data_IF_259217872697
#
_entry.id   IF_259217872697
#
_cell.length_a   1.000
_cell.length_b   1.000
_cell.length_c   1.000
_cell.angle_alpha   90.00
_cell.angle_beta   90.00
_cell.angle_gamma   90.00
#
_symmetry.space_group_name_H-M   'P 1'
#
loop_
_entity.id
_entity.type
_entity.pdbx_description
1 polymer ?
2 non-polymer ?
3 non-polymer ?
4 water ?
#
# COMPACT_ATOMS: atom_id res chain seq x y z
N UNK A 1 -8.67 -10.80 -11.95
CA UNK A 1 -7.28 -11.22 -12.00
C UNK A 1 -6.35 -10.06 -12.32
N UNK A 2 -5.10 -10.18 -11.88
CA UNK A 2 -4.09 -9.19 -12.19
C UNK A 2 -3.43 -9.51 -13.52
N UNK A 3 -2.96 -8.44 -14.17
CA UNK A 3 -2.42 -8.56 -15.50
C UNK A 3 -1.05 -7.90 -15.62
N UNK A 4 -0.57 -7.16 -14.61
CA UNK A 4 0.67 -6.38 -14.80
C UNK A 4 1.86 -6.98 -14.08
N UNK A 5 2.98 -7.06 -14.78
CA UNK A 5 4.29 -7.28 -14.18
C UNK A 5 4.92 -5.89 -14.00
N UNK A 6 4.67 -5.28 -12.84
CA UNK A 6 5.16 -3.94 -12.59
C UNK A 6 6.69 -3.96 -12.45
N UNK A 7 7.33 -2.94 -12.99
CA UNK A 7 8.79 -2.88 -12.95
C UNK A 7 9.22 -2.00 -11.78
N UNK A 8 10.09 -2.55 -10.93
CA UNK A 8 10.57 -1.78 -9.78
C UNK A 8 11.48 -0.64 -10.21
N UNK A 9 11.52 0.40 -9.41
CA UNK A 9 12.36 1.57 -9.62
C UNK A 9 13.81 1.14 -9.79
N UNK A 10 14.47 1.61 -10.82
CA UNK A 10 15.91 1.44 -10.94
C UNK A 10 16.60 2.15 -9.78
N UNK A 11 17.55 1.48 -9.13
CA UNK A 11 18.19 2.07 -7.98
C UNK A 11 17.33 2.30 -6.76
N UNK A 12 16.23 1.52 -6.63
CA UNK A 12 15.38 1.60 -5.45
C UNK A 12 16.20 1.54 -4.15
N UNK A 13 15.92 2.45 -3.24
CA UNK A 13 16.63 2.58 -1.95
C UNK A 13 15.75 1.96 -0.87
N UNK A 14 15.99 0.68 -0.59
CA UNK A 14 15.12 -0.06 0.34
C UNK A 14 15.15 0.50 1.75
N UNK A 15 16.31 0.88 2.27
CA UNK A 15 16.38 1.35 3.65
C UNK A 15 15.65 2.68 3.82
N UNK A 16 15.61 3.52 2.77
CA UNK A 16 14.89 4.79 2.85
C UNK A 16 13.39 4.56 2.82
N UNK A 17 12.89 3.66 1.97
CA UNK A 17 11.46 3.35 1.90
C UNK A 17 10.99 2.65 3.16
N UNK A 18 11.68 1.59 3.56
CA UNK A 18 11.41 0.78 4.73
C UNK A 18 12.11 1.33 5.98
N UNK A 19 11.77 2.59 6.27
CA UNK A 19 12.45 3.29 7.40
C UNK A 19 11.59 3.36 8.63
N UNK A 20 10.48 2.66 8.68
CA UNK A 20 9.62 2.62 9.82
C UNK A 20 8.51 3.66 9.84
N UNK A 21 8.51 4.56 8.85
CA UNK A 21 7.57 5.67 8.90
C UNK A 21 6.30 5.32 8.11
N UNK A 22 5.36 6.25 8.11
CA UNK A 22 4.04 6.07 7.49
C UNK A 22 4.01 6.67 6.09
N UNK A 23 3.31 5.95 5.20
CA UNK A 23 2.97 6.40 3.85
C UNK A 23 1.44 6.48 3.75
N UNK A 24 0.91 7.59 3.25
CA UNK A 24 -0.51 7.73 3.01
C UNK A 24 -0.85 7.54 1.54
N UNK A 25 -1.93 6.79 1.24
CA UNK A 25 -2.38 6.72 -0.14
C UNK A 25 -3.10 8.03 -0.45
N UNK A 26 -2.67 8.78 -1.45
CA UNK A 26 -3.38 10.00 -1.83
C UNK A 26 -4.23 9.77 -3.06
N UNK A 27 -3.86 8.80 -3.90
CA UNK A 27 -4.55 8.58 -5.18
C UNK A 27 -4.41 7.11 -5.56
N UNK A 28 -5.41 6.52 -6.18
CA UNK A 28 -5.29 5.11 -6.54
C UNK A 28 -5.91 4.84 -7.90
N UNK A 29 -5.53 3.75 -8.55
CA UNK A 29 -6.07 3.30 -9.82
C UNK A 29 -6.32 1.80 -9.73
N UNK A 30 -7.58 1.42 -9.74
CA UNK A 30 -8.04 0.04 -9.70
C UNK A 30 -8.30 -0.41 -11.10
N UNK A 31 -7.58 -1.41 -11.65
CA UNK A 31 -7.85 -1.76 -13.05
C UNK A 31 -9.13 -2.59 -13.24
N UNK A 32 -9.71 -3.14 -12.22
CA UNK A 32 -11.04 -3.80 -12.27
C UNK A 32 -11.92 -3.06 -11.26
N UNK A 33 -12.36 -1.86 -11.61
CA UNK A 33 -13.26 -1.12 -10.70
C UNK A 33 -14.50 -1.95 -10.36
N UNK A 34 -15.00 -1.64 -9.19
CA UNK A 34 -15.94 -2.39 -8.39
C UNK A 34 -15.21 -3.49 -7.64
N UNK A 35 -13.88 -3.55 -7.76
CA UNK A 35 -13.09 -4.21 -6.72
C UNK A 35 -13.24 -3.48 -5.38
N UNK A 36 -13.18 -2.14 -5.51
CA UNK A 36 -13.15 -1.23 -4.37
C UNK A 36 -14.16 -0.12 -4.52
N UNK A 37 -14.58 0.48 -3.40
CA UNK A 37 -15.41 1.67 -3.40
C UNK A 37 -14.68 2.90 -3.93
N UNK A 38 -15.41 3.83 -4.54
CA UNK A 38 -14.83 5.05 -5.08
C UNK A 38 -14.29 5.96 -3.98
N UNK A 39 -14.92 6.04 -2.83
CA UNK A 39 -14.49 6.81 -1.68
C UNK A 39 -13.76 5.92 -0.68
N UNK A 40 -12.51 6.19 -0.36
CA UNK A 40 -11.81 5.21 0.48
C UNK A 40 -10.60 5.85 1.09
N UNK A 41 -10.10 5.33 2.21
CA UNK A 41 -8.87 5.81 2.85
C UNK A 41 -7.92 4.67 3.16
N UNK A 42 -6.63 4.85 2.89
CA UNK A 42 -5.66 3.80 3.23
C UNK A 42 -4.29 4.39 3.53
N UNK A 43 -3.56 3.71 4.37
CA UNK A 43 -2.21 4.11 4.74
C UNK A 43 -1.41 2.90 5.15
N UNK A 44 -0.10 3.01 5.18
CA UNK A 44 0.72 1.88 5.65
C UNK A 44 1.94 2.42 6.36
N UNK A 45 2.55 1.57 7.14
CA UNK A 45 3.91 1.80 7.62
C UNK A 45 4.78 0.69 7.05
N UNK A 46 6.04 0.93 6.81
CA UNK A 46 6.95 -0.03 6.17
C UNK A 46 8.29 0.06 6.90
N UNK A 47 8.84 -1.07 7.36
CA UNK A 47 10.13 -0.97 8.05
C UNK A 47 10.69 -2.36 8.34
N UNK A 48 11.91 -2.35 8.85
CA UNK A 48 12.48 -3.60 9.35
C UNK A 48 12.32 -3.64 10.85
N UNK A 49 11.81 -4.77 11.37
CA UNK A 49 11.61 -4.95 12.81
C UNK A 49 12.32 -6.25 13.23
N UNK A 50 13.32 -6.10 14.09
CA UNK A 50 14.14 -7.21 14.57
C UNK A 50 14.61 -8.09 13.40
N UNK A 51 15.07 -7.44 12.33
CA UNK A 51 15.71 -8.13 11.21
C UNK A 51 14.72 -8.55 10.13
N UNK A 52 13.43 -8.38 10.37
CA UNK A 52 12.37 -8.90 9.49
C UNK A 52 11.73 -7.75 8.72
N UNK A 53 11.55 -7.87 7.43
CA UNK A 53 10.92 -6.83 6.64
C UNK A 53 9.40 -6.85 6.80
N UNK A 54 8.79 -5.71 7.17
CA UNK A 54 7.38 -5.71 7.56
C UNK A 54 6.65 -4.54 6.93
N UNK A 55 5.33 -4.74 6.76
CA UNK A 55 4.43 -3.63 6.51
C UNK A 55 3.23 -3.77 7.43
N UNK A 56 2.69 -2.64 7.83
CA UNK A 56 1.43 -2.57 8.53
C UNK A 56 0.45 -1.74 7.71
N UNK A 57 -0.78 -2.21 7.56
CA UNK A 57 -1.77 -1.58 6.69
C UNK A 57 -2.96 -1.11 7.52
N UNK A 58 -3.57 -0.04 7.02
CA UNK A 58 -4.81 0.47 7.55
C UNK A 58 -5.74 0.76 6.39
N UNK A 59 -6.99 0.28 6.48
CA UNK A 59 -8.06 0.57 5.53
C UNK A 59 -9.27 1.16 6.24
N UNK A 60 -9.89 2.14 5.66
CA UNK A 60 -11.10 2.73 6.24
C UNK A 60 -12.03 3.19 5.13
N UNK A 61 -13.25 2.73 5.17
CA UNK A 61 -14.29 3.19 4.24
C UNK A 61 -14.99 4.39 4.93
N UNK A 62 -14.80 5.58 4.39
CA UNK A 62 -15.32 6.76 5.10
C UNK A 62 -16.83 6.91 5.08
N UNK A 63 -17.54 6.07 4.35
CA UNK A 63 -19.02 6.11 4.33
C UNK A 63 -19.55 4.98 5.21
N UNK A 64 -19.06 3.75 5.04
CA UNK A 64 -19.62 2.63 5.78
C UNK A 64 -18.98 2.49 7.15
N UNK A 65 -17.82 3.07 7.35
CA UNK A 65 -16.99 3.04 8.54
C UNK A 65 -16.30 1.66 8.70
N UNK A 66 -16.39 0.79 7.70
CA UNK A 66 -15.61 -0.45 7.75
C UNK A 66 -14.13 -0.15 7.94
N UNK A 67 -13.50 -0.82 8.87
CA UNK A 67 -12.12 -0.49 9.25
C UNK A 67 -11.35 -1.75 9.50
N UNK A 68 -10.12 -1.87 9.02
CA UNK A 68 -9.33 -3.03 9.39
C UNK A 68 -7.84 -2.69 9.24
N UNK A 69 -7.06 -3.31 10.10
CA UNK A 69 -5.61 -3.28 10.07
C UNK A 69 -5.04 -4.65 9.70
N UNK A 70 -3.84 -4.63 9.11
CA UNK A 70 -3.13 -5.85 8.78
C UNK A 70 -1.64 -5.69 9.12
N UNK A 71 -1.04 -6.83 9.41
CA UNK A 71 0.43 -6.90 9.58
C UNK A 71 0.93 -7.92 8.59
N UNK A 72 2.01 -7.59 7.88
CA UNK A 72 2.57 -8.48 6.90
C UNK A 72 4.07 -8.60 7.07
N UNK A 73 4.51 -9.80 6.78
CA UNK A 73 5.92 -10.10 6.64
C UNK A 73 6.21 -10.13 5.14
N UNK A 74 7.22 -9.39 4.71
CA UNK A 74 7.53 -9.37 3.27
C UNK A 74 8.69 -10.26 2.91
N UNK A 75 8.49 -11.05 1.86
CA UNK A 75 9.58 -11.82 1.28
C UNK A 75 10.06 -11.12 0.02
N UNK A 76 11.34 -11.14 -0.24
CA UNK A 76 11.93 -10.51 -1.39
C UNK A 76 11.84 -11.39 -2.63
N UNK A 77 11.31 -10.82 -3.74
CA UNK A 77 11.43 -11.46 -5.04
C UNK A 77 12.59 -10.89 -5.84
N UNK A 78 12.77 -9.61 -5.77
CA UNK A 78 13.89 -8.90 -6.39
C UNK A 78 13.91 -7.50 -5.77
N UNK A 79 14.87 -6.66 -6.11
CA UNK A 79 14.86 -5.32 -5.48
C UNK A 79 13.60 -4.55 -5.84
N UNK A 80 12.92 -4.11 -4.77
CA UNK A 80 11.68 -3.37 -4.93
C UNK A 80 10.44 -4.22 -5.21
N UNK A 81 10.53 -5.54 -5.19
CA UNK A 81 9.38 -6.41 -5.47
C UNK A 81 9.27 -7.47 -4.40
N UNK A 82 8.12 -7.53 -3.74
CA UNK A 82 7.91 -8.31 -2.55
C UNK A 82 6.64 -9.15 -2.65
N UNK A 83 6.60 -10.23 -1.88
CA UNK A 83 5.37 -10.97 -1.64
C UNK A 83 5.08 -10.95 -0.14
N UNK A 84 3.90 -10.51 0.22
CA UNK A 84 3.57 -10.20 1.61
C UNK A 84 2.40 -11.07 2.03
N UNK A 85 2.58 -11.86 3.10
CA UNK A 85 1.42 -12.52 3.69
C UNK A 85 0.64 -11.41 4.35
N UNK A 86 -0.53 -11.64 4.88
CA UNK A 86 -1.11 -10.66 5.82
C UNK A 86 -1.92 -11.42 6.88
N UNK A 87 -1.92 -10.81 8.06
CA UNK A 87 -2.82 -11.23 9.12
C UNK A 87 -3.63 -9.99 9.49
N UNK A 88 -4.94 -10.19 9.58
CA UNK A 88 -5.81 -9.12 10.02
C UNK A 88 -5.65 -9.02 11.56
N UNK A 89 -5.47 -7.82 12.04
CA UNK A 89 -5.23 -7.55 13.45
C UNK A 89 -6.10 -6.37 13.89
N UNK A 90 -6.31 -6.24 15.21
CA UNK A 90 -6.79 -4.95 15.74
C UNK A 90 -5.64 -3.95 15.77
N UNK A 91 -5.92 -2.73 16.21
CA UNK A 91 -4.93 -1.66 16.14
C UNK A 91 -3.73 -1.93 17.05
N UNK A 92 -3.88 -2.84 18.00
CA UNK A 92 -2.82 -3.19 18.95
C UNK A 92 -2.07 -4.42 18.48
N UNK A 93 -2.39 -4.99 17.33
CA UNK A 93 -1.66 -6.16 16.84
C UNK A 93 -2.25 -7.49 17.29
N UNK A 94 -3.39 -7.52 17.99
CA UNK A 94 -4.00 -8.81 18.36
C UNK A 94 -4.58 -9.47 17.13
N UNK A 95 -4.32 -10.75 16.88
CA UNK A 95 -4.71 -11.36 15.64
C UNK A 95 -6.22 -11.64 15.60
N UNK A 96 -6.83 -11.26 14.52
CA UNK A 96 -8.25 -11.54 14.23
C UNK A 96 -8.35 -12.62 13.15
N UNK A 97 -7.46 -12.63 12.16
CA UNK A 97 -7.49 -13.63 11.09
C UNK A 97 -6.00 -13.96 10.85
N UNK A 98 -5.64 -15.22 11.12
CA UNK A 98 -4.25 -15.64 11.00
C UNK A 98 -3.77 -15.68 9.57
N UNK A 99 -2.46 -15.59 9.42
CA UNK A 99 -1.79 -15.82 8.14
C UNK A 99 -2.23 -17.16 7.56
N UNK A 100 -2.46 -17.19 6.27
CA UNK A 100 -2.75 -18.43 5.60
C UNK A 100 -2.28 -18.35 4.16
N UNK A 101 -1.94 -19.51 3.66
CA UNK A 101 -1.61 -19.66 2.26
C UNK A 101 -2.80 -19.23 1.39
N UNK A 102 -2.44 -18.46 0.40
CA UNK A 102 -3.38 -17.93 -0.52
C UNK A 102 -3.88 -16.56 -0.11
N UNK A 103 -3.60 -16.13 1.10
CA UNK A 103 -3.88 -14.73 1.47
C UNK A 103 -2.59 -13.95 1.40
N UNK A 104 -2.32 -13.28 0.28
CA UNK A 104 -1.04 -12.58 0.15
C UNK A 104 -1.24 -11.47 -0.85
N UNK A 105 -0.31 -10.52 -0.87
CA UNK A 105 -0.28 -9.55 -1.94
C UNK A 105 1.15 -9.39 -2.43
N UNK A 106 1.29 -9.11 -3.72
CA UNK A 106 2.61 -8.69 -4.23
C UNK A 106 2.63 -7.16 -4.08
N UNK A 107 3.85 -6.64 -3.99
CA UNK A 107 4.05 -5.22 -3.77
C UNK A 107 5.28 -4.82 -4.54
N UNK A 108 5.15 -3.89 -5.51
CA UNK A 108 6.29 -3.40 -6.31
C UNK A 108 6.39 -1.88 -6.15
N UNK A 109 7.56 -1.41 -5.75
CA UNK A 109 7.80 0.02 -5.66
C UNK A 109 8.35 0.47 -7.01
N UNK A 110 7.49 1.14 -7.79
CA UNK A 110 7.85 1.59 -9.13
C UNK A 110 8.64 2.88 -9.13
N UNK A 111 8.45 3.72 -8.12
CA UNK A 111 9.11 5.01 -8.00
C UNK A 111 9.09 5.31 -6.50
N UNK A 112 10.15 5.89 -5.93
CA UNK A 112 10.13 6.44 -4.59
C UNK A 112 11.19 7.51 -4.44
N UNK A 113 10.86 8.49 -3.64
CA UNK A 113 11.85 9.44 -3.15
C UNK A 113 11.55 9.67 -1.67
N UNK A 114 12.13 10.72 -1.08
CA UNK A 114 11.93 10.79 0.37
C UNK A 114 10.49 11.10 0.73
N UNK A 115 9.71 11.70 -0.14
CA UNK A 115 8.38 12.19 0.19
C UNK A 115 7.25 11.50 -0.56
N UNK A 116 7.48 10.77 -1.62
CA UNK A 116 6.42 10.29 -2.51
C UNK A 116 6.81 8.96 -3.12
N UNK A 117 5.80 8.23 -3.56
CA UNK A 117 6.08 6.93 -4.16
C UNK A 117 4.91 6.52 -5.06
N UNK A 118 5.20 5.63 -5.99
CA UNK A 118 4.21 4.95 -6.82
C UNK A 118 4.39 3.47 -6.63
N UNK A 119 3.31 2.77 -6.26
CA UNK A 119 3.43 1.31 -6.07
C UNK A 119 2.35 0.62 -6.90
N UNK A 120 2.62 -0.65 -7.18
CA UNK A 120 1.63 -1.58 -7.70
C UNK A 120 1.42 -2.70 -6.71
N UNK A 121 0.19 -3.18 -6.57
CA UNK A 121 -0.04 -4.34 -5.72
C UNK A 121 -1.07 -5.25 -6.39
N UNK A 122 -0.83 -6.55 -6.28
CA UNK A 122 -1.80 -7.58 -6.66
C UNK A 122 -2.23 -8.37 -5.43
N UNK A 123 -3.47 -8.16 -5.01
CA UNK A 123 -4.03 -8.82 -3.85
C UNK A 123 -4.64 -10.17 -4.20
N UNK A 124 -4.34 -11.18 -3.41
CA UNK A 124 -4.93 -12.51 -3.44
C UNK A 124 -5.58 -12.79 -2.09
N UNK A 125 -6.87 -13.13 -2.10
CA UNK A 125 -7.54 -13.37 -0.83
C UNK A 125 -8.58 -14.45 -1.06
N UNK A 126 -8.31 -15.65 -0.60
CA UNK A 126 -9.23 -16.79 -0.71
C UNK A 126 -9.75 -16.93 -2.14
N UNK A 127 -11.06 -16.96 -2.31
CA UNK A 127 -11.86 -17.12 -3.47
C UNK A 127 -12.04 -15.92 -4.36
N UNK A 128 -11.58 -14.79 -3.83
CA UNK A 128 -11.94 -13.56 -4.56
C UNK A 128 -11.17 -13.42 -5.86
N UNK A 129 -11.77 -12.65 -6.76
CA UNK A 129 -11.12 -12.37 -8.03
C UNK A 129 -10.86 -10.86 -8.05
N UNK A 130 -9.62 -10.48 -7.85
CA UNK A 130 -9.23 -9.08 -7.68
C UNK A 130 -8.28 -8.68 -8.80
N UNK A 131 -8.31 -7.42 -9.21
CA UNK A 131 -7.40 -6.94 -10.24
C UNK A 131 -6.29 -6.08 -9.68
N UNK A 132 -5.44 -5.57 -10.59
CA UNK A 132 -4.32 -4.74 -10.22
C UNK A 132 -4.74 -3.45 -9.55
N UNK A 133 -3.95 -2.99 -8.60
CA UNK A 133 -4.14 -1.70 -7.96
C UNK A 133 -2.83 -0.92 -7.99
N UNK A 134 -2.87 0.33 -8.47
CA UNK A 134 -1.74 1.23 -8.31
C UNK A 134 -2.09 2.29 -7.25
N UNK A 135 -1.09 2.75 -6.55
CA UNK A 135 -1.32 3.79 -5.54
C UNK A 135 -0.18 4.78 -5.56
N UNK A 136 -0.55 6.06 -5.52
CA UNK A 136 0.35 7.18 -5.25
C UNK A 136 0.35 7.40 -3.73
N UNK A 137 1.57 7.39 -3.18
CA UNK A 137 1.81 7.59 -1.76
C UNK A 137 2.49 8.91 -1.50
N UNK A 138 2.22 9.44 -0.31
CA UNK A 138 3.01 10.61 0.17
C UNK A 138 3.22 10.48 1.66
N UNK A 139 4.30 11.07 2.15
CA UNK A 139 4.55 11.18 3.59
C UNK A 139 3.61 12.17 4.24
N UNK A 140 3.03 13.09 3.46
CA UNK A 140 2.04 14.06 3.95
C UNK A 140 0.68 13.66 3.40
N UNK A 141 -0.29 13.35 4.27
CA UNK A 141 -1.59 12.85 3.89
C UNK A 141 -2.33 13.85 3.00
N UNK A 142 -1.98 15.14 3.01
CA UNK A 142 -2.74 16.12 2.22
C UNK A 142 -2.01 16.53 0.95
N UNK A 143 -0.84 15.95 0.61
CA UNK A 143 -0.07 16.44 -0.52
C UNK A 143 -0.67 16.12 -1.88
N UNK A 144 -0.80 17.19 -2.68
CA UNK A 144 -1.10 16.99 -4.08
C UNK A 144 0.06 16.27 -4.73
N UNK A 145 -0.21 15.43 -5.73
CA UNK A 145 0.87 14.72 -6.43
C UNK A 145 1.78 15.70 -7.18
N UNK A 146 3.10 15.57 -6.96
CA UNK A 146 4.11 16.40 -7.59
C UNK A 146 4.57 15.81 -8.91
N UNK A 147 5.42 16.61 -9.55
CA UNK A 147 5.87 16.25 -10.89
C UNK A 147 6.68 14.97 -10.88
N UNK A 148 7.45 14.68 -9.83
CA UNK A 148 8.28 13.47 -9.89
C UNK A 148 7.35 12.26 -9.91
N UNK A 149 6.36 12.18 -9.01
CA UNK A 149 5.53 10.99 -9.02
C UNK A 149 4.59 10.98 -10.21
N UNK A 150 4.09 12.15 -10.65
CA UNK A 150 3.23 12.16 -11.85
C UNK A 150 3.98 11.73 -13.09
N UNK A 151 5.25 12.11 -13.18
CA UNK A 151 6.05 11.63 -14.31
C UNK A 151 6.19 10.11 -14.25
N UNK A 152 6.39 9.57 -13.04
CA UNK A 152 6.51 8.12 -12.90
C UNK A 152 5.22 7.41 -13.35
N UNK A 153 4.08 8.03 -13.05
CA UNK A 153 2.82 7.46 -13.53
C UNK A 153 2.85 7.41 -15.06
N UNK A 154 3.24 8.52 -15.66
CA UNK A 154 3.34 8.51 -17.13
C UNK A 154 4.32 7.49 -17.65
N UNK A 155 5.46 7.39 -16.99
CA UNK A 155 6.48 6.41 -17.45
C UNK A 155 6.03 4.97 -17.35
N UNK A 156 5.09 4.68 -16.47
CA UNK A 156 4.46 3.38 -16.35
C UNK A 156 3.40 3.20 -17.43
N UNK A 157 3.26 4.19 -18.31
CA UNK A 157 2.24 4.17 -19.36
C UNK A 157 0.86 4.14 -18.78
N UNK A 158 0.63 4.92 -17.73
CA UNK A 158 -0.66 5.18 -17.10
C UNK A 158 -1.00 6.67 -17.17
N UNK A 159 -2.29 6.97 -17.04
CA UNK A 159 -2.71 8.36 -17.08
C UNK A 159 -3.18 8.81 -15.70
N UNK A 160 -2.47 9.79 -15.14
CA UNK A 160 -2.79 10.19 -13.77
C UNK A 160 -4.22 10.71 -13.67
N UNK A 161 -4.78 11.29 -14.73
CA UNK A 161 -6.16 11.77 -14.71
C UNK A 161 -7.17 10.67 -14.39
N UNK A 162 -6.82 9.41 -14.55
CA UNK A 162 -7.69 8.28 -14.28
C UNK A 162 -7.69 7.95 -12.78
N UNK A 163 -6.64 8.35 -12.05
CA UNK A 163 -6.56 7.99 -10.64
C UNK A 163 -7.63 8.73 -9.82
N UNK A 164 -8.10 8.01 -8.79
CA UNK A 164 -9.09 8.58 -7.89
C UNK A 164 -8.40 9.10 -6.64
N UNK A 165 -8.70 10.34 -6.25
CA UNK A 165 -8.08 10.94 -5.08
C UNK A 165 -8.77 10.45 -3.81
N UNK A 166 -8.04 10.32 -2.71
CA UNK A 166 -8.67 10.07 -1.42
C UNK A 166 -8.79 11.33 -0.57
N UNK A 167 -8.34 12.47 -1.06
CA UNK A 167 -8.18 13.67 -0.25
C UNK A 167 -9.49 14.30 0.18
N UNK A 168 -10.61 14.06 -0.49
CA UNK A 168 -11.84 14.72 -0.04
C UNK A 168 -12.63 13.81 0.89
N UNK A 169 -12.07 12.82 1.58
CA UNK A 169 -12.95 11.94 2.36
C UNK A 169 -12.89 12.19 3.87
N UNK A 170 -12.24 13.23 4.31
CA UNK A 170 -12.06 13.56 5.72
C UNK A 170 -11.36 12.43 6.49
N UNK A 171 -10.44 11.73 5.82
CA UNK A 171 -9.79 10.63 6.55
C UNK A 171 -8.84 11.08 7.62
N UNK A 172 -8.90 10.44 8.78
CA UNK A 172 -8.00 10.70 9.90
C UNK A 172 -7.31 9.38 10.26
N UNK A 173 -6.02 9.39 10.49
CA UNK A 173 -5.24 8.18 10.65
C UNK A 173 -4.61 8.05 12.02
N UNK A 174 -4.52 6.84 12.56
CA UNK A 174 -3.78 6.59 13.78
C UNK A 174 -2.37 6.17 13.42
N UNK A 175 -1.50 7.16 13.16
CA UNK A 175 -0.16 6.80 12.73
C UNK A 175 0.62 6.11 13.83
N UNK A 176 0.32 6.40 15.09
CA UNK A 176 1.05 5.71 16.14
C UNK A 176 0.78 4.20 16.09
N UNK A 177 -0.49 3.83 15.89
CA UNK A 177 -0.77 2.40 15.77
C UNK A 177 -0.09 1.79 14.55
N UNK A 178 -0.09 2.48 13.41
CA UNK A 178 0.60 1.85 12.26
C UNK A 178 2.07 1.59 12.52
N UNK A 179 2.74 2.56 13.17
CA UNK A 179 4.17 2.37 13.49
C UNK A 179 4.38 1.20 14.47
N UNK A 180 3.56 1.15 15.52
CA UNK A 180 3.77 0.06 16.50
C UNK A 180 3.43 -1.29 15.88
N UNK A 181 2.50 -1.35 14.93
CA UNK A 181 2.14 -2.64 14.37
C UNK A 181 3.29 -3.29 13.62
N UNK A 182 4.30 -2.52 13.16
CA UNK A 182 5.45 -3.14 12.50
C UNK A 182 6.14 -4.21 13.32
N UNK A 183 6.01 -4.13 14.65
CA UNK A 183 6.70 -5.09 15.50
C UNK A 183 5.88 -6.33 15.80
N UNK A 184 4.65 -6.41 15.35
CA UNK A 184 3.66 -7.42 15.78
C UNK A 184 3.48 -8.57 14.83
X LIG B 1 -6.63 -2.77 0.08
X LIG B 1 -8.42 -5.41 1.31
X LIG B 1 -3.71 -4.41 0.83
X LIG B 1 -4.91 -0.05 -0.86
X LIG B 1 -9.59 -1.25 -0.84
X LIG B 1 -6.19 -4.52 0.84
X LIG B 1 -7.05 -5.45 1.39
X LIG B 1 -6.31 -6.56 1.99
X LIG B 1 -5.00 -6.29 1.84
X LIG B 1 -4.92 -5.01 1.14
X LIG B 1 -3.80 -7.10 2.40
X LIG B 1 -6.91 -7.76 2.73
X LIG B 1 -6.91 -7.48 4.23
X LIG B 1 -7.53 -8.61 5.05
X LIG B 1 -8.47 -9.27 4.56
X LIG B 1 -6.99 -8.84 6.19
X LIG B 1 -4.70 -2.31 -0.04
X LIG B 1 -3.59 -3.10 0.32
X LIG B 1 -2.33 -2.41 0.04
X LIG B 1 -2.68 -1.14 -0.44
X LIG B 1 -4.15 -1.12 -0.41
X LIG B 1 -0.95 -3.01 0.16
X LIG B 1 -6.77 3.62 -1.42
X LIG B 1 -1.86 -0.01 -0.82
X LIG B 1 -0.62 0.23 -0.44
X LIG B 1 -7.18 -0.98 -0.65
X LIG B 1 -6.31 -0.01 -0.91
X LIG B 1 -7.04 1.12 -1.58
X LIG B 1 -8.32 0.86 -1.56
X LIG B 1 -8.41 -0.54 -0.98
X LIG B 1 -6.32 2.42 -1.99
X LIG B 1 0.16 -2.41 0.76
X LIG B 1 -9.39 1.49 -2.13
X LIG B 1 -9.17 1.63 -3.44
X LIG B 1 -8.59 -3.24 0.23
X LIG B 1 -9.71 -2.46 -0.23
X LIG B 1 -10.91 -3.19 0.01
X LIG B 1 -10.58 -4.40 0.55
X LIG B 1 -9.16 -4.40 0.75
X LIG B 1 -12.30 -2.61 -0.26
X LIG B 1 -11.49 -5.54 0.92
X LIG B 1 -11.34 -6.65 -0.08
X LIG B 1 -12.34 -7.71 0.10
X LIG B 1 -13.23 -7.87 -0.77
X LIG B 1 -12.28 -8.43 1.11
X LIG C 1 -6.58 -3.49 -1.78
X LIG C 1 -5.50 -4.00 -2.39
X LIG C 1 -5.73 -4.39 -3.65
X LIG C 1 -7.07 -4.13 -3.89
X LIG C 1 -8.06 -4.50 -5.63
X LIG C 1 -7.54 -3.56 -2.68
X LIG D 1 0.97 -16.75 0.92
X LIG D 1 2.18 -16.49 0.43
X LIG D 1 2.36 -17.17 -0.71
X LIG D 1 1.25 -17.94 -0.98
X LIG D 1 0.87 -19.16 -2.61
X LIG D 1 0.42 -17.61 0.09
#
# INVERSE_FOLDING_TARGET
ACTKNAIAQTGFNKDKYFNGDVWYVTDYLDLEPDDVPKRYCAALAAGTASGKLKEALYHYDPKTQDTFYDVSELQVESLGKYTANFKKVDKNGNVKVAVTAGNYYTFTVMYADDSSALIHTCLHKGNKDLGDLYAVLNRNKDAAAGDKVKSAVSAATLEFSKFISTKENNCAYDNDSLKSLLTK
HEV FE CHA CHB CHC CHD NA C1A C2A C3A C4A CMA CAA CBA CGA O1A O2A NB C1B C2B C3B C4B CMB CM1 CAB CBB NC C1C C2C C3C C4C CMC CM2 CAC CBC ND C1D C2D C3D C4D CMD CAD CBD CGD O1D O2D
PYZ N1 N2 C3 C4 I4 C5
PYZ N1 N2 C3 C4 I4 C5
#
